data_IF_481765739674
#
_entry.id   IF_481765739674
#
_cell.length_a   1.000
_cell.length_b   1.000
_cell.length_c   1.000
_cell.angle_alpha   90.00
_cell.angle_beta   90.00
_cell.angle_gamma   90.00
#
_symmetry.space_group_name_H-M   'P 1'
#
loop_
_entity.id
_entity.type
_entity.pdbx_description
1 polymer ?
#
# COMPACT_ATOMS: atom_id res chain seq x y z
N UNK A 1 7.59 11.60 -21.74
CA UNK A 1 7.05 10.37 -22.38
C UNK A 1 5.52 10.42 -22.15
N UNK A 2 4.67 9.84 -22.69
CA UNK A 2 3.69 9.33 -22.26
C UNK A 2 2.79 7.91 -21.59
N UNK A 3 2.26 8.13 -21.01
CA UNK A 3 2.05 7.35 -20.15
C UNK A 3 1.68 6.19 -20.70
N UNK A 4 1.10 6.10 -21.79
CA UNK A 4 0.37 5.26 -22.71
C UNK A 4 1.74 4.85 -23.55
N UNK A 5 3.04 5.31 -24.09
CA UNK A 5 4.14 4.69 -24.41
C UNK A 5 5.17 4.05 -23.73
N UNK A 6 5.10 4.36 -22.84
CA UNK A 6 5.52 3.45 -21.57
C UNK A 6 5.06 2.23 -21.14
N UNK A 7 3.50 2.36 -21.19
CA UNK A 7 3.06 1.15 -20.93
C UNK A 7 3.02 0.14 -22.15
N UNK A 8 3.17 0.61 -23.39
CA UNK A 8 3.72 0.08 -25.17
C UNK A 8 5.32 -0.87 -24.41
N UNK A 9 6.06 0.05 -24.49
CA UNK A 9 7.16 -0.42 -24.54
C UNK A 9 7.57 -1.39 -23.30
N UNK A 10 6.90 -1.40 -22.16
CA UNK A 10 6.86 -1.89 -21.01
C UNK A 10 5.84 -3.85 -20.98
N UNK A 11 5.40 -3.67 -22.32
CA UNK A 11 4.65 -4.49 -22.76
C UNK A 11 5.41 -6.01 -23.33
N UNK A 12 6.42 -5.78 -23.71
CA UNK A 12 7.22 -6.70 -23.98
C UNK A 12 7.84 -7.75 -23.03
N UNK A 13 7.99 -6.86 -21.81
CA UNK A 13 8.56 -7.90 -20.90
C UNK A 13 7.77 -7.97 -20.11
N UNK A 14 6.53 -7.54 -19.44
CA UNK A 14 5.33 -8.42 -19.59
C UNK A 14 5.17 -9.36 -20.33
N UNK A 15 4.91 -9.68 -21.55
CA UNK A 15 4.92 -10.84 -22.48
C UNK A 15 6.24 -11.72 -22.11
N UNK A 16 7.25 -11.51 -22.31
CA UNK A 16 8.58 -12.32 -21.89
C UNK A 16 8.41 -13.22 -20.53
N UNK A 17 8.05 -12.33 -18.99
CA UNK A 17 7.47 -12.88 -17.98
C UNK A 17 6.16 -13.83 -18.03
N UNK A 18 5.44 -13.58 -19.01
CA UNK A 18 3.98 -14.36 -19.09
C UNK A 18 5.17 -15.94 -19.43
N UNK A 19 5.38 -15.93 -20.71
CA UNK A 19 5.97 -17.31 -21.70
C UNK A 19 6.42 -18.04 -20.38
N UNK A 20 7.67 -17.90 -19.78
CA UNK A 20 8.22 -18.16 -19.11
C UNK A 20 7.87 -18.70 -17.54
N UNK A 21 7.54 -17.97 -16.76
CA UNK A 21 7.04 -17.86 -15.59
C UNK A 21 4.82 -17.95 -15.42
N UNK A 22 4.34 -17.34 -16.13
CA UNK A 22 3.30 -17.30 -15.78
C UNK A 22 2.13 -17.86 -16.11
N UNK A 23 2.72 -18.22 -17.48
CA UNK A 23 1.29 -19.09 -18.55
C UNK A 23 1.35 -19.99 -17.51
N UNK A 24 -0.16 -20.74 -17.50
CA UNK A 24 -0.79 -21.76 -16.86
C UNK A 24 -0.39 -23.35 -17.74
N UNK A 25 0.47 -23.53 -18.93
CA UNK A 25 0.89 -24.60 -19.39
C UNK A 25 2.41 -24.79 -18.16
N UNK A 26 3.47 -23.32 -18.71
CA UNK A 26 4.32 -22.99 -17.11
C UNK A 26 3.91 -23.82 -16.03
N UNK A 27 2.57 -22.97 -15.56
CA UNK A 27 2.42 -23.21 -14.06
C UNK A 27 2.35 -24.98 -13.88
N UNK A 28 1.81 -25.72 -14.92
CA UNK A 28 1.31 -26.76 -14.54
C UNK A 28 2.75 -27.42 -14.86
N UNK A 29 3.26 -27.48 -15.93
CA UNK A 29 4.99 -28.13 -16.18
C UNK A 29 5.46 -27.93 -14.77
N UNK A 30 5.90 -27.28 -14.13
CA UNK A 30 6.52 -26.71 -13.44
C UNK A 30 6.25 -27.64 -11.80
N UNK A 31 4.58 -27.89 -12.02
CA UNK A 31 3.84 -28.70 -11.25
C UNK A 31 4.40 -29.91 -11.33
N UNK A 32 4.39 -30.58 -12.14
CA UNK A 32 4.62 -31.97 -12.67
C UNK A 32 6.56 -32.03 -12.31
N UNK A 33 7.38 -31.03 -12.77
CA UNK A 33 8.34 -31.17 -12.08
C UNK A 33 8.89 -31.55 -10.79
N UNK A 34 8.18 -30.69 -9.81
CA UNK A 34 8.77 -30.54 -8.55
C UNK A 34 7.49 -31.57 -7.67
N UNK A 35 6.49 -32.19 -8.12
CA UNK A 35 6.29 -33.13 -8.05
C UNK A 35 7.01 -34.06 -7.71
N UNK A 36 7.40 -34.83 -9.10
CA UNK A 36 8.22 -35.98 -9.85
C UNK A 36 9.40 -36.03 -8.53
N UNK A 37 9.91 -34.34 -8.12
CA UNK A 37 11.08 -34.61 -7.33
C UNK A 37 11.10 -35.03 -6.26
N UNK A 38 9.90 -34.95 -5.42
CA UNK A 38 8.92 -34.90 -4.35
C UNK A 38 8.37 -36.28 -4.11
N UNK A 39 7.70 -36.68 -5.57
CA UNK A 39 7.68 -38.46 -4.96
C UNK A 39 9.06 -39.37 -5.38
N UNK A 40 9.95 -38.79 -5.71
CA UNK A 40 11.41 -39.53 -5.18
C UNK A 40 11.28 -40.32 -7.05
N UNK A 41 11.00 -39.81 -8.48
CA UNK A 41 10.83 -40.79 -9.82
C UNK A 41 11.71 -41.09 -9.86
N UNK A 42 12.44 -42.33 -10.60
CA UNK A 42 13.51 -42.53 -11.06
C UNK A 42 14.14 -41.68 -12.27
N UNK A 43 13.12 -40.67 -13.23
CA UNK A 43 14.08 -39.83 -13.96
C UNK A 43 14.34 -38.79 -13.44
N UNK A 44 13.49 -38.10 -12.42
CA UNK A 44 14.06 -37.08 -11.18
C UNK A 44 15.41 -37.68 -10.71
N UNK A 45 15.66 -38.47 -10.34
CA UNK A 45 16.82 -38.95 -9.53
C UNK A 45 17.94 -39.11 -10.45
N UNK A 46 18.09 -40.06 -11.46
CA UNK A 46 18.95 -39.96 -12.65
C UNK A 46 19.29 -39.16 -13.30
N UNK A 47 18.76 -38.06 -13.58
CA UNK A 47 19.04 -36.72 -14.12
C UNK A 47 19.29 -35.70 -13.66
N UNK A 48 19.48 -36.08 -11.50
CA UNK A 48 19.38 -35.11 -11.04
C UNK A 48 18.74 -33.47 -10.50
N UNK A 49 17.37 -33.41 -10.92
CA UNK A 49 16.39 -32.64 -11.58
C UNK A 49 16.35 -31.55 -9.75
N UNK A 50 16.42 -30.08 -10.37
CA UNK A 50 16.66 -29.28 -8.90
C UNK A 50 14.97 -28.97 -8.76
N UNK A 51 14.87 -28.39 -7.82
CA UNK A 51 13.20 -27.44 -7.78
C UNK A 51 13.23 -26.51 -8.51
N UNK A 52 12.28 -26.15 -9.12
CA UNK A 52 11.90 -24.92 -10.20
C UNK A 52 10.92 -23.88 -9.17
N UNK A 53 11.60 -22.65 -8.84
CA UNK A 53 11.03 -21.33 -8.19
C UNK A 53 9.65 -20.78 -8.57
N UNK A 54 8.23 -20.59 -7.93
CA UNK A 54 7.54 -20.47 -8.45
C UNK A 54 7.11 -18.84 -8.55
N UNK A 55 7.24 -18.26 -9.25
CA UNK A 55 7.04 -16.98 -10.00
C UNK A 55 6.03 -16.10 -10.09
N UNK A 56 5.31 -15.19 -9.37
CA UNK A 56 4.20 -14.35 -9.72
C UNK A 56 5.12 -12.87 -9.73
N UNK A 57 4.16 -11.98 -10.46
CA UNK A 57 4.55 -10.69 -11.36
C UNK A 57 3.31 -9.62 -11.16
N UNK A 58 3.91 -8.55 -10.62
CA UNK A 58 2.79 -7.67 -10.24
C UNK A 58 3.50 -6.15 -10.66
N UNK A 59 3.29 -4.89 -12.06
CA UNK A 59 3.86 -4.05 -12.64
C UNK A 59 3.02 -2.54 -11.73
N UNK A 60 3.28 -1.72 -11.73
CA UNK A 60 2.73 -0.04 -11.47
C UNK A 60 3.60 0.43 -11.66
N UNK A 61 3.02 1.33 -13.92
CA UNK A 61 3.92 1.71 -14.63
C UNK A 61 5.54 1.30 -14.50
N UNK A 62 6.37 1.99 -13.95
CA UNK A 62 7.92 1.64 -14.06
C UNK A 62 8.51 0.69 -12.45
N UNK A 63 7.27 0.68 -11.76
CA UNK A 63 7.68 0.24 -10.41
C UNK A 63 7.20 -1.41 -10.63
N UNK A 64 7.71 -2.20 -10.85
CA UNK A 64 7.56 -3.64 -10.59
C UNK A 64 8.07 -4.33 -9.65
N UNK A 65 7.70 -5.35 -8.65
CA UNK A 65 7.54 -6.51 -7.99
C UNK A 65 7.41 -8.20 -8.61
N UNK A 66 8.50 -9.07 -8.39
CA UNK A 66 8.80 -9.98 -8.79
C UNK A 66 8.62 -10.99 -7.35
N UNK A 67 7.60 -12.08 -7.05
CA UNK A 67 7.67 -12.83 -6.34
C UNK A 67 8.52 -14.11 -6.41
N UNK A 68 9.27 -14.57 -5.85
CA UNK A 68 9.95 -15.60 -6.06
C UNK A 68 10.08 -16.61 -5.43
N UNK A 69 9.03 -17.79 -5.26
CA UNK A 69 9.49 -19.15 -4.46
C UNK A 69 10.22 -19.79 -4.29
N UNK A 70 11.36 -19.72 -3.77
CA UNK A 70 12.68 -20.39 -4.14
C UNK A 70 13.60 -19.78 -3.06
N UNK A 71 14.89 -20.37 -3.70
CA UNK A 71 16.58 -19.77 -2.66
C UNK A 71 16.36 -18.58 -3.18
N UNK A 72 17.93 -18.04 -2.15
CA UNK A 72 17.80 -16.59 -2.62
C UNK A 72 18.58 -16.60 -3.89
N UNK A 73 19.54 -17.98 -4.56
CA UNK A 73 19.66 -17.59 -5.26
C UNK A 73 19.37 -17.62 -6.76
N UNK A 74 18.19 -18.53 -6.78
CA UNK A 74 16.93 -18.55 -7.37
C UNK A 74 16.55 -17.54 -7.92
N UNK A 75 16.19 -15.89 -6.97
CA UNK A 75 15.34 -14.91 -6.94
C UNK A 75 16.91 -14.27 -7.51
N UNK A 76 18.53 -14.24 -6.96
CA UNK A 76 19.31 -13.61 -8.07
C UNK A 76 19.81 -14.07 -9.26
N UNK A 77 19.66 -15.25 -9.75
CA UNK A 77 19.48 -15.21 -11.07
C UNK A 77 18.48 -14.82 -11.96
N UNK A 78 17.03 -14.95 -11.45
CA UNK A 78 15.99 -14.22 -11.98
C UNK A 78 16.04 -12.64 -12.20
N UNK A 79 16.86 -12.26 -11.04
CA UNK A 79 16.91 -10.85 -11.42
C UNK A 79 18.10 -10.48 -12.27
N UNK A 80 19.22 -11.26 -12.50
CA UNK A 80 20.02 -10.75 -14.08
C UNK A 80 19.00 -11.27 -14.90
N UNK A 81 18.60 -12.16 -15.34
CA UNK A 81 17.73 -12.77 -16.17
C UNK A 81 16.91 -11.53 -17.08
N UNK A 82 15.81 -11.19 -15.97
CA UNK A 82 14.75 -9.75 -16.04
C UNK A 82 16.07 -8.73 -16.62
N UNK A 83 16.99 -8.15 -15.94
CA UNK A 83 18.15 -7.45 -16.52
C UNK A 83 18.63 -7.33 -17.91
N UNK A 84 19.07 -8.60 -18.28
CA UNK A 84 19.38 -8.49 -19.41
C UNK A 84 18.39 -8.20 -20.40
N UNK A 85 16.94 -8.63 -20.09
CA UNK A 85 16.00 -8.69 -21.09
C UNK A 85 15.64 -7.15 -20.92
N UNK A 86 15.63 -6.40 -19.67
CA UNK A 86 15.53 -5.30 -19.57
C UNK A 86 16.54 -4.10 -20.76
N UNK A 87 17.84 -4.65 -20.97
CA UNK A 87 19.18 -4.04 -21.25
C UNK A 87 18.42 -4.78 -22.79
N UNK A 88 18.53 -5.73 -23.47
CA UNK A 88 18.77 -5.91 -24.68
C UNK A 88 17.54 -5.36 -25.51
N UNK A 89 16.16 -5.91 -25.05
CA UNK A 89 14.93 -5.45 -25.60
C UNK A 89 14.97 -4.28 -25.72
N UNK A 90 14.88 -3.36 -24.36
CA UNK A 90 14.39 -2.29 -24.49
C UNK A 90 15.59 -1.04 -23.87
N UNK A 91 16.44 -1.28 -23.87
CA UNK A 91 17.76 -0.65 -23.97
C UNK A 91 17.49 0.21 -22.58
N UNK A 92 16.79 -0.40 -21.54
CA UNK A 92 16.91 -0.10 -20.39
C UNK A 92 17.44 -0.21 -19.12
N UNK A 93 18.09 0.93 -18.67
CA UNK A 93 19.05 0.47 -17.28
C UNK A 93 18.42 0.38 -16.26
N UNK A 94 18.92 -0.96 -15.18
CA UNK A 94 18.21 -1.06 -14.24
C UNK A 94 18.35 -0.70 -12.98
N UNK A 95 17.95 0.39 -12.08
CA UNK A 95 18.49 0.77 -11.14
C UNK A 95 18.46 -0.20 -10.09
N UNK A 96 19.66 -0.14 -9.93
CA UNK A 96 20.82 -1.79 -9.09
C UNK A 96 20.57 -1.31 -7.50
N UNK A 97 21.16 0.32 -6.90
CA UNK A 97 20.59 0.48 -5.91
C UNK A 97 19.55 1.05 -5.01
N UNK A 98 18.42 1.04 -5.91
CA UNK A 98 17.08 0.82 -5.54
C UNK A 98 16.72 -0.70 -5.68
N UNK A 99 17.03 -1.94 -6.49
CA UNK A 99 16.73 -3.05 -6.42
C UNK A 99 17.33 -3.44 -5.33
N UNK A 100 16.14 -4.53 -4.76
CA UNK A 100 16.55 -5.07 -3.36
C UNK A 100 15.98 -6.22 -3.59
N UNK A 101 16.58 -7.26 -3.08
CA UNK A 101 15.86 -8.78 -2.99
C UNK A 101 15.86 -9.05 -1.16
N UNK A 102 14.26 -9.05 -1.13
CA UNK A 102 14.25 -9.04 0.43
C UNK A 102 13.37 -10.35 0.56
N UNK A 103 13.29 -10.77 1.93
CA UNK A 103 12.97 -11.92 2.63
C UNK A 103 10.66 -11.48 2.80
N UNK A 104 9.97 -12.27 2.73
CA UNK A 104 8.83 -11.62 2.47
C UNK A 104 8.53 -11.38 4.11
N UNK A 105 9.60 -12.21 4.63
CA UNK A 105 9.09 -11.77 6.83
C UNK A 105 9.83 -10.25 7.07
N UNK A 106 11.06 -10.08 6.28
CA UNK A 106 11.14 -8.55 6.61
C UNK A 106 10.56 -7.86 6.28
N UNK A 107 9.98 -7.79 5.07
CA UNK A 107 8.71 -7.06 4.27
C UNK A 107 9.50 -5.81 3.22
N UNK A 108 8.67 -5.71 2.60
CA UNK A 108 8.98 -4.47 1.69
C UNK A 108 8.21 -3.35 1.14
N UNK A 109 8.61 -2.37 0.86
CA UNK A 109 7.43 -1.43 0.33
C UNK A 109 6.75 -1.13 -0.69
N UNK A 110 6.27 -1.13 -1.47
CA UNK A 110 5.32 -1.14 -3.01
C UNK A 110 4.02 -0.33 -2.91
N UNK A 111 4.63 1.17 -3.65
CA UNK A 111 2.83 2.26 -4.28
C UNK A 111 2.97 2.83 -2.44
N UNK A 112 4.03 2.73 -1.82
CA UNK A 112 3.56 3.66 -0.19
C UNK A 112 2.70 2.56 0.82
N UNK A 113 3.32 1.77 0.25
CA UNK A 113 2.34 0.38 1.34
C UNK A 113 3.37 -0.66 1.98
N UNK A 114 3.50 -1.40 2.72
CA UNK A 114 4.61 -2.00 3.30
C UNK A 114 3.79 -3.44 3.32
N UNK A 115 4.23 -4.31 2.45
CA UNK A 115 3.82 -5.69 2.96
C UNK A 115 5.01 -6.40 3.68
N UNK A 116 4.41 -7.26 4.25
CA UNK A 116 5.01 -8.14 5.39
C UNK A 116 4.43 -9.11 5.87
N UNK A 117 4.56 -10.60 5.65
CA UNK A 117 4.16 -12.00 6.33
C UNK A 117 4.29 -12.17 7.97
N UNK A 118 3.28 -11.89 8.59
CA UNK A 118 2.71 -11.65 10.34
C UNK A 118 2.51 -13.50 10.59
N UNK A 119 2.95 -13.83 11.37
CA UNK A 119 2.33 -14.47 12.32
C UNK A 119 0.88 -14.36 12.75
N UNK A 120 -0.38 -14.89 12.56
CA UNK A 120 -1.43 -14.91 12.83
C UNK A 120 -1.59 -15.53 14.57
N UNK A 121 -2.53 -14.71 14.97
CA UNK A 121 -2.69 -15.35 16.70
C UNK A 121 -3.22 -16.78 16.68
N UNK A 122 -3.72 -17.29 15.79
CA UNK A 122 -3.91 -18.85 15.04
C UNK A 122 -2.38 -19.05 15.25
N UNK A 123 -1.51 -19.10 14.59
CA UNK A 123 -0.12 -20.16 14.37
C UNK A 123 0.07 -19.52 12.84
N UNK A 124 -0.75 -19.32 12.16
CA UNK A 124 -0.82 -19.01 10.76
C UNK A 124 0.13 -17.89 10.06
N UNK A 125 0.92 -17.95 8.85
CA UNK A 125 1.36 -16.95 8.38
C UNK A 125 0.38 -16.45 7.73
N UNK A 126 0.78 -15.20 7.64
CA UNK A 126 -0.99 -14.42 7.10
C UNK A 126 0.25 -13.33 6.76
N UNK A 127 -0.11 -12.71 4.82
CA UNK A 127 0.60 -11.72 4.43
C UNK A 127 -0.21 -10.24 4.62
N UNK A 128 0.23 -9.20 5.29
CA UNK A 128 -0.64 -8.28 5.88
C UNK A 128 0.55 -6.83 5.28
N UNK A 129 -0.42 -6.14 5.15
CA UNK A 129 -0.10 -4.65 4.11
C UNK A 129 -0.29 -3.78 5.53
N UNK A 130 0.43 -3.29 5.63
CA UNK A 130 0.59 -2.02 6.77
C UNK A 130 1.22 -0.75 6.08
N UNK A 131 1.19 0.35 6.97
CA UNK A 131 1.59 1.89 6.51
C UNK A 131 2.88 2.28 6.75
N UNK A 132 4.14 2.73 5.33
CA UNK A 132 5.45 2.33 6.21
C UNK A 132 5.37 3.95 7.37
N UNK A 133 6.66 3.35 8.21
CA UNK A 133 6.62 4.39 9.42
C UNK A 133 7.37 6.18 8.47
N UNK A 134 7.52 6.35 7.83
CA UNK A 134 8.02 7.34 6.87
C UNK A 134 7.35 8.28 6.21
N UNK A 135 6.62 7.36 5.72
CA UNK A 135 5.10 8.25 4.64
C UNK A 135 4.60 8.62 5.93
N UNK A 136 4.02 7.60 7.41
CA UNK A 136 3.02 8.49 8.10
C UNK A 136 3.60 9.38 9.01
N UNK A 137 4.95 9.73 9.15
CA UNK A 137 6.03 10.75 9.57
C UNK A 137 5.92 12.07 9.03
N UNK A 138 6.38 12.08 7.34
CA UNK A 138 6.12 12.99 6.54
C UNK A 138 4.78 13.22 6.28
N UNK A 139 3.86 12.69 6.67
CA UNK A 139 2.35 13.04 6.96
C UNK A 139 1.99 13.84 7.97
N UNK A 140 2.16 13.25 9.02
CA UNK A 140 2.03 14.18 10.12
C UNK A 140 2.80 15.40 10.25
N UNK A 141 4.60 15.11 9.72
CA UNK A 141 5.14 16.50 9.27
C UNK A 141 4.44 17.47 8.41
N UNK A 142 3.28 17.16 7.32
CA UNK A 142 3.26 18.28 6.21
C UNK A 142 1.84 18.61 7.00
N UNK A 143 0.59 17.86 7.69
CA UNK A 143 -0.28 18.68 8.56
C UNK A 143 0.40 19.76 9.82
N UNK A 144 1.50 19.05 10.54
CA UNK A 144 2.53 19.77 11.30
C UNK A 144 2.73 21.29 10.69
N UNK A 145 3.26 21.37 9.92
CA UNK A 145 3.74 22.52 9.35
C UNK A 145 2.67 23.13 8.68
N UNK A 146 1.52 22.93 7.71
CA UNK A 146 0.56 23.78 7.51
C UNK A 146 -0.34 24.15 8.96
N UNK A 147 -0.29 23.24 9.86
CA UNK A 147 -0.65 24.05 11.38
C UNK A 147 0.20 25.18 11.42
N UNK A 148 1.09 25.18 11.41
CA UNK A 148 2.41 26.34 12.30
C UNK A 148 2.21 27.76 11.41
N UNK A 149 2.28 28.29 10.45
CA UNK A 149 2.31 29.10 9.32
C UNK A 149 1.20 29.74 8.95
N UNK A 150 0.12 29.20 9.04
CA UNK A 150 -1.42 29.84 8.59
C UNK A 150 -2.09 30.71 9.69
N UNK A 151 -1.81 31.48 10.98
CA UNK A 151 -2.65 32.26 11.93
C UNK A 151 -3.98 33.05 11.04
N UNK A 152 -3.56 33.82 10.25
CA UNK A 152 -4.69 34.26 9.57
C UNK A 152 -6.30 33.90 9.16
N UNK A 153 -6.11 32.51 8.79
CA UNK A 153 -6.71 32.28 7.84
C UNK A 153 -8.45 31.56 9.10
N UNK A 154 -9.40 31.75 9.12
CA UNK A 154 -10.56 31.31 9.33
C UNK A 154 -10.27 30.14 9.66
N UNK A 155 -10.74 29.77 11.17
CA UNK A 155 -10.72 28.51 11.92
C UNK A 155 -11.28 27.41 11.32
N UNK A 156 -12.50 27.99 10.44
CA UNK A 156 -13.39 27.15 9.74
C UNK A 156 -12.66 26.46 8.13
N UNK A 157 -11.78 27.00 7.56
CA UNK A 157 -10.71 27.09 6.23
C UNK A 157 -9.93 25.94 6.71
N UNK A 158 -9.65 26.55 7.67
CA UNK A 158 -8.23 25.70 8.46
C UNK A 158 -8.86 24.31 8.44
N UNK A 159 -9.74 24.05 9.57
CA UNK A 159 -9.97 22.94 9.93
C UNK A 159 -10.53 21.80 8.61
N UNK A 160 -11.48 22.59 7.56
CA UNK A 160 -11.85 22.22 6.41
C UNK A 160 -10.39 21.57 5.27
N UNK A 161 -9.47 22.26 5.25
CA UNK A 161 -8.10 21.98 4.51
C UNK A 161 -7.76 20.75 5.06
N UNK A 162 -7.26 20.70 6.17
CA UNK A 162 -6.82 19.69 7.16
C UNK A 162 -7.95 18.17 7.34
N UNK A 163 -9.49 18.37 7.10
CA UNK A 163 -10.23 17.20 6.73
C UNK A 163 -9.68 17.09 5.30
N UNK A 164 -9.71 17.79 4.47
CA UNK A 164 -9.79 17.24 3.06
C UNK A 164 -8.48 16.50 2.86
N UNK A 165 -7.11 16.55 3.52
CA UNK A 165 -6.05 15.90 3.45
C UNK A 165 -5.99 14.63 4.54
N UNK A 166 -6.86 14.47 5.65
CA UNK A 166 -7.28 13.61 6.46
C UNK A 166 -8.16 12.43 6.06
N UNK A 167 -8.86 13.24 5.13
CA UNK A 167 -10.25 11.97 4.35
C UNK A 167 -9.35 11.59 2.76
N UNK A 168 -8.65 12.21 2.27
CA UNK A 168 -7.55 11.99 1.15
C UNK A 168 -6.63 10.77 1.86
N UNK A 169 -6.09 10.81 3.02
CA UNK A 169 -5.25 9.68 3.34
C UNK A 169 -6.06 8.45 4.07
N UNK A 170 -7.13 8.52 4.58
CA UNK A 170 -7.79 7.38 5.11
C UNK A 170 -8.35 7.05 3.75
N UNK A 171 -8.60 7.26 2.72
CA UNK A 171 -9.20 6.94 1.31
C UNK A 171 -8.09 5.92 0.76
N UNK A 172 -7.06 6.44 0.88
CA UNK A 172 -6.01 6.17 0.51
C UNK A 172 -5.08 4.62 1.01
N UNK A 173 -5.70 4.82 2.60
CA UNK A 173 -5.09 3.62 3.28
C UNK A 173 -6.03 2.74 3.74
N UNK A 174 -7.48 2.86 3.17
CA UNK A 174 -8.65 2.19 3.56
C UNK A 174 -9.03 0.83 3.67
N UNK A 175 -7.75 0.01 2.65
CA UNK A 175 -7.18 -1.30 3.00
C UNK A 175 -6.39 -1.78 3.68
N UNK A 176 -5.63 -0.64 4.32
CA UNK A 176 -4.47 -1.49 5.16
C UNK A 176 -4.75 -2.38 6.74
N UNK A 177 -4.33 -2.87 7.07
CA UNK A 177 -4.11 -4.04 7.81
C UNK A 177 -3.54 -3.18 9.40
N UNK A 178 -3.83 -3.38 10.24
CA UNK A 178 -3.60 -2.41 11.67
C UNK A 178 -3.00 -1.16 11.73
N UNK A 179 -4.44 -0.50 10.94
CA UNK A 179 -3.68 1.17 10.38
C UNK A 179 -4.57 1.99 12.02
N UNK A 180 -5.41 1.41 12.74
CA UNK A 180 -5.88 1.62 14.09
C UNK A 180 -4.36 2.44 14.91
N UNK A 181 -3.09 2.06 14.78
CA UNK A 181 -2.19 2.70 16.10
C UNK A 181 -1.67 3.67 15.09
N UNK A 182 -1.34 3.74 13.97
CA UNK A 182 -0.95 4.75 13.00
C UNK A 182 -2.00 5.86 13.13
N UNK A 183 -3.19 5.64 13.26
CA UNK A 183 -4.26 6.26 13.19
C UNK A 183 -4.35 7.36 14.19
N UNK A 184 -4.33 6.61 15.01
CA UNK A 184 -4.56 7.44 16.61
C UNK A 184 -3.61 8.35 16.86
N UNK A 185 -1.62 7.71 16.39
CA UNK A 185 -0.44 8.34 16.50
C UNK A 185 -1.00 10.21 16.01
N UNK A 186 -1.44 9.93 14.44
CA UNK A 186 -1.65 10.80 13.37
C UNK A 186 -3.06 11.79 14.51
N UNK A 187 -3.94 11.32 14.65
CA UNK A 187 -4.94 11.82 15.28
C UNK A 187 -4.03 12.48 16.58
N UNK A 188 -3.32 12.16 17.22
CA UNK A 188 -3.12 12.72 18.35
C UNK A 188 -2.50 13.81 18.32
N UNK A 189 -1.37 13.58 17.35
CA UNK A 189 -0.37 14.66 16.77
C UNK A 189 -1.58 16.60 16.23
N UNK A 190 -2.70 15.57 15.45
CA UNK A 190 -3.27 17.04 14.45
C UNK A 190 -4.15 17.67 15.84
N UNK A 191 -4.54 16.69 16.46
CA UNK A 191 -5.15 17.13 18.05
C UNK A 191 -4.86 18.78 18.61
N UNK A 192 -3.66 18.37 18.88
CA UNK A 192 -2.87 18.93 19.99
C UNK A 192 -2.24 20.40 19.12
N UNK A 193 -1.73 20.23 17.90
CA UNK A 193 -1.07 20.88 17.21
C UNK A 193 -2.55 21.94 16.64
N UNK A 194 -3.44 21.33 16.49
CA UNK A 194 -4.36 22.43 16.36
C UNK A 194 -5.43 23.23 17.13
N UNK A 195 -5.18 22.66 18.17
CA UNK A 195 -5.83 23.03 20.30
C UNK A 195 -4.61 24.47 20.16
N UNK A 196 -3.22 24.11 20.01
CA UNK A 196 -1.73 24.99 20.12
C UNK A 196 -2.13 26.25 18.91
N UNK A 197 -2.43 25.75 17.80
CA UNK A 197 -2.60 26.86 17.00
C UNK A 197 -4.14 27.97 17.06
N UNK A 198 -4.91 27.49 17.56
CA UNK A 198 -6.06 28.12 18.13
C UNK A 198 -5.92 29.00 19.44
N UNK A 199 -4.64 28.42 20.08
CA UNK A 199 -4.74 29.18 21.32
C UNK A 199 -3.83 30.38 21.06
N UNK A 200 -2.91 30.03 20.23
CA UNK A 200 -1.95 31.00 19.72
C UNK A 200 -2.62 32.61 18.77
N UNK A 201 -3.84 31.82 18.17
CA UNK A 201 -4.89 32.52 17.13
C UNK A 201 -5.22 33.34 17.90
N UNK A 202 -5.86 33.10 18.62
CA UNK A 202 -7.27 33.83 20.14
C UNK A 202 -6.07 34.07 21.37
N UNK A 203 -5.12 33.91 21.54
CA UNK A 203 -4.44 33.98 22.76
C UNK A 203 -5.25 33.31 23.90
N UNK A 204 -5.32 32.76 23.89
CA UNK A 204 -6.35 31.37 24.83
C UNK A 204 -5.57 31.23 25.73
N UNK A 205 -5.37 30.39 26.90
CA UNK A 205 -4.73 29.55 26.98
C UNK A 205 -5.62 27.88 26.59
N UNK A 206 -5.07 26.98 26.40
CA UNK A 206 -5.71 25.76 25.88
C UNK A 206 -6.71 24.75 26.75
N UNK A 207 -7.00 25.15 27.93
CA UNK A 207 -7.70 24.39 28.81
C UNK A 207 -9.31 25.06 28.69
N UNK A 208 -9.22 26.42 28.33
CA UNK A 208 -10.91 27.07 28.00
C UNK A 208 -11.27 26.85 26.47
N UNK A 209 -10.16 26.35 25.51
CA UNK A 209 -10.53 26.49 24.54
C UNK A 209 -11.06 24.78 24.15
N UNK A 210 -10.56 24.19 25.12
CA UNK A 210 -10.61 22.46 25.35
C UNK A 210 -12.60 22.50 25.80
N UNK A 211 -12.77 23.56 26.48
CA UNK A 211 -13.81 23.48 27.42
C UNK A 211 -15.08 23.68 26.44
N UNK A 212 -14.59 24.99 26.03
CA UNK A 212 -15.60 25.17 24.72
C UNK A 212 -15.85 24.15 23.78
N UNK A 213 -15.28 24.35 22.68
CA UNK A 213 -15.15 23.35 21.45
C UNK A 213 -14.82 21.49 21.88
N UNK A 214 -14.60 21.28 22.47
CA UNK A 214 -15.06 19.84 22.33
C UNK A 214 -15.77 19.36 23.30
N UNK A 215 -16.96 18.69 21.98
CA UNK A 215 -18.16 18.15 22.64
C UNK A 215 -17.73 16.66 23.20
N UNK A 216 -18.11 16.45 24.47
CA UNK A 216 -18.35 15.22 24.80
C UNK A 216 -19.19 14.03 23.77
N UNK A 217 -18.57 12.97 23.26
CA UNK A 217 -19.05 12.28 22.51
C UNK A 217 -20.68 11.90 22.50
N UNK A 218 -21.17 11.62 21.75
CA UNK A 218 -22.56 10.99 21.77
C UNK A 218 -22.06 9.14 21.71
N UNK A 219 -23.25 8.50 22.64
CA UNK A 219 -22.71 6.60 22.68
C UNK A 219 -22.04 5.80 22.19
N UNK A 220 -22.58 6.63 20.50
CA UNK A 220 -21.95 5.71 19.25
C UNK A 220 -20.69 6.80 18.34
N UNK A 221 -20.19 7.63 18.75
CA UNK A 221 -19.37 8.43 18.88
C UNK A 221 -18.16 8.99 19.62
N UNK A 222 -17.03 9.26 18.86
CA UNK A 222 -16.07 9.78 19.97
C UNK A 222 -15.22 11.09 19.84
N UNK A 223 -15.31 11.31 20.80
CA UNK A 223 -14.42 12.93 21.55
C UNK A 223 -14.43 13.94 19.81
N UNK A 224 -14.38 14.66 19.59
CA UNK A 224 -14.59 15.74 18.49
C UNK A 224 -14.55 17.08 18.74
N UNK A 225 -13.69 17.27 18.13
CA UNK A 225 -13.58 19.03 18.23
C UNK A 225 -15.23 19.71 16.95
N UNK A 226 -15.81 20.09 17.69
CA UNK A 226 -16.90 20.79 16.99
C UNK A 226 -16.66 22.31 17.28
N UNK A 227 -16.47 23.15 15.79
CA UNK A 227 -16.19 24.14 15.48
C UNK A 227 -16.90 24.92 14.93
N UNK A 228 -17.69 25.95 15.35
CA UNK A 228 -18.54 26.99 14.29
C UNK A 228 -17.89 27.83 14.67
N UNK A 229 -18.11 29.08 13.31
CA UNK A 229 -18.02 29.92 12.85
C UNK A 229 -17.95 30.39 11.17
N UNK A 230 -17.51 31.79 11.10
CA UNK A 230 -17.77 32.36 9.81
C UNK A 230 -16.54 31.67 8.52
N UNK A 231 -16.82 31.36 7.89
CA UNK A 231 -15.63 30.72 6.53
C UNK A 231 -14.83 32.55 6.05
N UNK A 232 -13.62 32.27 5.55
CA UNK A 232 -13.24 33.84 5.25
C UNK A 232 -14.32 34.31 3.86
N UNK A 233 -15.26 33.83 3.26
CA UNK A 233 -16.13 34.24 2.80
C UNK A 233 -17.64 34.34 2.96
N UNK A 234 -17.52 34.48 4.51
CA UNK A 234 -18.41 35.04 5.24
C UNK A 234 -19.54 34.00 6.08
N UNK A 235 -19.65 32.81 5.25
CA UNK A 235 -20.51 31.77 5.37
C UNK A 235 -20.56 30.91 6.79
N UNK A 236 -21.46 31.05 7.39
CA UNK A 236 -21.69 30.58 8.88
C UNK A 236 -21.52 29.01 8.33
N UNK A 237 -20.35 28.05 8.95
CA UNK A 237 -20.19 27.06 9.28
C UNK A 237 -19.55 26.15 10.08
N UNK A 238 -20.65 25.02 10.56
CA UNK A 238 -20.52 24.34 11.82
C UNK A 238 -18.88 23.07 11.05
N UNK A 239 -17.77 23.30 11.42
CA UNK A 239 -17.13 21.78 10.98
C UNK A 239 -16.44 20.93 12.19
N UNK A 240 -16.81 19.60 11.86
CA UNK A 240 -15.74 18.84 13.07
C UNK A 240 -14.91 18.12 12.29
N UNK A 241 -13.82 18.20 12.96
CA UNK A 241 -12.23 17.65 12.89
C UNK A 241 -12.68 15.95 12.61
N UNK A 242 -12.52 15.62 11.10
CA UNK A 242 -12.37 14.11 10.85
C UNK A 242 -11.07 13.26 11.48
N UNK A 243 -11.78 12.40 12.41
CA UNK A 243 -11.04 11.44 12.65
C UNK A 243 -10.89 10.44 11.73
N UNK A 244 -9.40 9.61 11.64
CA UNK A 244 -9.11 8.45 11.31
C UNK A 244 -9.40 7.43 11.95
N UNK A 245 -8.92 7.48 13.28
CA UNK A 245 -10.12 6.19 14.08
C UNK A 245 -10.83 6.05 14.29
N UNK A 246 -11.47 5.00 14.18
CA UNK A 246 -12.84 4.60 13.64
C UNK A 246 -13.51 4.14 12.34
N UNK A 247 -12.22 4.41 11.24
CA UNK A 247 -13.01 3.77 9.90
C UNK A 247 -12.42 2.21 10.45
N UNK A 248 -13.22 1.17 10.43
CA UNK A 248 -12.75 -0.31 10.15
C UNK A 248 -11.81 0.00 8.76
N UNK A 249 -11.33 -1.31 8.58
CA UNK A 249 -10.64 -1.76 7.69
C UNK A 249 -11.92 -2.04 6.28
N UNK A 250 -12.14 -1.55 5.25
CA UNK A 250 -12.77 -1.97 3.83
C UNK A 250 -12.11 -3.15 3.61
N UNK A 251 -12.80 -4.59 3.24
CA UNK A 251 -13.14 -5.59 2.76
C UNK A 251 -12.48 -5.17 1.01
N UNK A 252 -10.96 -5.27 0.71
CA UNK A 252 -10.64 -5.18 -0.59
C UNK A 252 -11.41 -6.33 -1.68
N UNK A 253 -12.11 -5.78 -2.19
CA UNK A 253 -12.78 -7.18 -3.15
C UNK A 253 -12.45 -7.28 -4.77
N UNK A 254 -11.44 -8.10 -4.69
CA UNK A 254 -10.98 -7.82 -6.44
C UNK A 254 -12.41 -8.07 -7.18
N UNK A 255 -11.79 -6.57 -8.53
CA UNK A 255 -12.89 -6.38 -9.36
C UNK A 255 -12.15 -6.93 -10.52
N UNK A 256 -12.28 -7.90 -11.38
CA UNK A 256 -11.53 -8.33 -12.47
C UNK A 256 -12.39 -6.99 -13.49
N UNK A 257 -11.96 -6.07 -13.84
CA UNK A 257 -13.02 -5.33 -15.22
C UNK A 257 -12.70 -6.66 -16.37
N UNK A 258 -13.99 -7.13 -16.22
CA UNK A 258 -14.23 -8.30 -17.10
C UNK A 258 -13.98 -7.90 -18.95
N UNK A 259 -14.13 -6.63 -18.85
CA UNK A 259 -13.66 -6.13 -19.87
C UNK A 259 -13.95 -4.58 -20.14
N UNK A 260 -13.77 -3.69 -21.17
CA UNK A 260 -13.79 -2.63 -21.54
C UNK A 260 -14.58 -1.90 -20.68
N UNK A 261 -14.34 -1.18 -19.53
CA UNK A 261 -15.51 -0.08 -19.29
C UNK A 261 -16.70 0.47 -18.89
N UNK A 262 -17.23 0.27 -20.12
CA UNK A 262 -18.25 1.07 -21.08
C UNK A 262 -19.10 0.31 -21.44
N UNK A 263 -18.99 -1.04 -21.51
CA UNK A 263 -20.40 -2.33 -21.61
C UNK A 263 -20.36 -3.06 -20.25
N UNK A 264 -21.79 -3.40 -20.25
CA UNK A 264 -21.68 -4.21 -18.64
C UNK A 264 -22.88 -5.18 -19.11
N UNK A 265 -22.98 -6.56 -18.73
CA UNK A 265 -24.11 -7.35 -18.45
C UNK A 265 -23.14 -8.85 -18.07
N UNK A 266 -23.29 -8.81 -16.65
CA UNK A 266 -23.20 -9.96 -16.04
C UNK A 266 -21.63 -11.54 -15.87
N UNK A 267 -22.21 -12.39 -14.97
CA UNK A 267 -21.86 -12.91 -13.65
C UNK A 267 -20.56 -12.96 -12.93
N UNK A 268 -20.76 -12.90 -12.19
CA UNK A 268 -19.09 -13.16 -11.10
C UNK A 268 -18.55 -14.34 -10.41
N UNK A 269 -17.07 -14.63 -10.30
CA UNK A 269 -16.54 -15.78 -9.18
C UNK A 269 -15.14 -15.28 -8.84
N UNK A 270 -15.29 -15.64 -7.65
CA UNK A 270 -13.79 -15.20 -6.72
C UNK A 270 -13.37 -16.49 -6.62
N UNK A 271 -11.73 -16.91 -6.29
CA UNK A 271 -10.85 -17.70 -5.94
C UNK A 271 -9.88 -16.86 -4.85
N UNK A 272 -9.89 -17.65 -3.72
CA UNK A 272 -8.85 -17.40 -2.69
C UNK A 272 -7.93 -18.39 -2.71
N UNK A 273 -6.27 -18.46 -2.36
CA UNK A 273 -5.24 -18.62 -2.16
C UNK A 273 -4.44 -19.48 -0.48
N UNK A 274 -4.21 -20.43 -0.52
CA UNK A 274 -3.64 -20.94 0.89
C UNK A 274 -2.63 -21.81 0.75
N UNK A 275 -1.18 -20.79 0.72
CA UNK A 275 0.26 -21.61 1.02
C UNK A 275 0.99 -20.55 1.41
N UNK A 276 2.17 -20.97 2.16
CA UNK A 276 2.80 -20.56 3.75
C UNK A 276 4.42 -20.22 3.42
N UNK A 277 4.75 -20.48 1.97
CA UNK A 277 6.22 -19.80 1.99
C UNK A 277 6.17 -19.55 0.42
N UNK A 278 7.14 -18.13 0.47
CA UNK A 278 7.41 -17.11 -0.63
C UNK A 278 8.58 -16.28 -0.81
N UNK A 279 9.55 -16.42 -1.20
CA UNK A 279 10.49 -14.75 -1.35
C UNK A 279 9.92 -13.95 -2.40
N UNK A 280 11.08 -13.00 -2.25
CA UNK A 280 10.41 -12.25 -3.82
C UNK A 280 11.43 -11.01 -4.22
N UNK A 281 11.92 -10.87 -4.95
CA UNK A 281 12.84 -9.69 -5.75
C UNK A 281 12.21 -8.41 -6.01
N UNK A 282 13.21 -7.30 -6.22
CA UNK A 282 12.20 -6.10 -5.99
C UNK A 282 13.48 -5.84 -7.22
N UNK A 283 12.86 -4.59 -8.31
CA UNK A 283 13.39 -4.70 -9.28
C UNK A 283 12.28 -3.10 -9.60
N UNK A 284 12.56 -1.27 -9.13
CA UNK A 284 12.69 -0.38 -9.44
C UNK A 284 13.21 -0.03 -11.18
N UNK A 285 13.21 -0.16 -12.66
CA UNK A 285 13.95 1.03 -13.34
C UNK A 285 13.83 1.88 -13.10
#
# INVERSE_FOLDING_TARGET
ISPLLSNIMLNEFDQYLHEHYLNPKARKDRWYWNHSIQLGRSTAIRENWQWKPAVAYCRYADDFVIIVKGTKAQAQAIREECRSVLEDSLKLRLNMEKTKITHVNDGFVFLGHRIIRKRSRYGDMRVVTTIPRDKARSFAASLTALLSGNHSESKIDMVESINRKLKGWAAFYQFVDFKAKVFSCIDRVVFWKLAHWLAHKYRFRIKPLMRQWCKAPKPSQSKTWVLFGKTNNGKLSGETLYRLVGQGKKQFRWRLPEGNPYLRSEPRNTWTSRFTEVAMAFASV
#
